data_IF_071495193899
#
_entry.id   IF_071495193899
#
_cell.length_a   1.000
_cell.length_b   1.000
_cell.length_c   1.000
_cell.angle_alpha   90.00
_cell.angle_beta   90.00
_cell.angle_gamma   90.00
#
_symmetry.space_group_name_H-M   'P 1'
#
loop_
_entity.id
_entity.type
_entity.pdbx_description
1 polymer ?
#
# COMPACT_ATOMS: atom_id res chain seq x y z
N UNK A 1 26.97 -3.69 -13.40
CA UNK A 1 27.19 -2.84 -12.34
C UNK A 1 28.48 -2.52 -12.82
N UNK A 2 28.53 -1.06 -12.04
CA UNK A 2 30.21 -0.61 -12.42
C UNK A 2 31.15 -2.08 -12.02
N UNK A 3 32.23 -1.73 -11.90
CA UNK A 3 33.40 -2.33 -11.25
C UNK A 3 33.63 -2.20 -10.11
N UNK A 4 33.33 -1.62 -9.18
CA UNK A 4 33.22 -1.10 -7.74
C UNK A 4 31.79 -1.79 -7.27
N UNK A 5 30.98 -2.39 -7.43
CA UNK A 5 29.52 -2.96 -7.33
C UNK A 5 28.38 -2.07 -6.73
N UNK A 6 28.50 -1.01 -7.68
CA UNK A 6 27.56 0.26 -7.54
C UNK A 6 26.82 -0.07 -8.87
N UNK A 7 25.20 0.63 -8.82
CA UNK A 7 24.24 0.47 -9.52
C UNK A 7 24.29 1.80 -10.45
N UNK A 8 23.17 1.38 -11.57
CA UNK A 8 23.65 2.54 -12.74
C UNK A 8 22.87 3.89 -11.71
N UNK A 9 22.00 3.28 -10.93
CA UNK A 9 20.99 4.85 -10.36
C UNK A 9 22.05 5.43 -9.21
N UNK A 10 23.84 4.46 -8.48
CA UNK A 10 24.33 4.94 -7.63
C UNK A 10 24.19 4.66 -6.46
N UNK A 11 23.34 3.60 -6.51
CA UNK A 11 22.72 2.42 -5.07
C UNK A 11 23.89 1.21 -5.05
N UNK A 12 23.87 1.13 -3.67
CA UNK A 12 24.51 -0.42 -3.11
C UNK A 12 23.38 -0.93 -3.31
N UNK A 13 24.08 -2.59 -3.63
CA UNK A 13 23.65 -3.65 -3.71
C UNK A 13 22.24 -4.10 -2.83
N UNK A 14 22.57 -3.21 -1.37
CA UNK A 14 21.44 -3.52 -0.58
C UNK A 14 21.02 -2.08 0.40
N UNK A 15 20.72 -1.07 -1.18
CA UNK A 15 20.01 0.23 -0.78
C UNK A 15 18.51 -0.14 -1.70
N UNK A 16 17.61 0.64 -0.78
CA UNK A 16 16.40 0.97 -1.33
C UNK A 16 16.08 2.26 -1.96
N UNK A 17 15.33 2.16 -3.51
CA UNK A 17 15.13 3.83 -3.29
C UNK A 17 14.69 4.54 -2.22
N UNK A 18 14.41 6.12 -2.84
CA UNK A 18 13.75 6.94 -2.06
C UNK A 18 12.64 6.95 -1.73
N UNK A 19 11.82 6.61 -0.63
CA UNK A 19 10.76 5.76 -0.35
C UNK A 19 10.06 7.43 0.43
N UNK A 20 8.40 7.60 -0.41
CA UNK A 20 7.53 9.06 0.48
C UNK A 20 6.61 8.47 0.62
N UNK A 21 5.74 8.42 1.75
CA UNK A 21 4.03 7.48 1.99
C UNK A 21 3.35 8.99 2.58
N UNK A 22 2.50 8.67 2.14
CA UNK A 22 1.04 10.17 2.88
C UNK A 22 0.28 9.34 2.92
N UNK A 23 -0.55 9.03 3.86
CA UNK A 23 -1.69 8.22 4.34
C UNK A 23 -2.86 9.68 4.52
N UNK A 24 -4.65 9.11 4.24
CA UNK A 24 -5.62 9.92 4.31
C UNK A 24 -5.54 11.27 2.96
N UNK A 25 -5.05 10.37 1.89
CA UNK A 25 -4.98 11.82 1.05
C UNK A 25 -6.07 11.90 -0.40
N UNK A 26 -7.39 11.01 0.45
CA UNK A 26 -8.34 11.29 -0.55
C UNK A 26 -9.40 11.13 0.33
N UNK A 27 -10.51 12.09 0.12
CA UNK A 27 -11.61 12.66 1.41
C UNK A 27 -12.94 11.66 1.13
N UNK A 28 -13.09 11.18 -0.12
CA UNK A 28 -14.21 10.17 -0.36
C UNK A 28 -13.76 8.51 -0.21
N UNK A 29 -12.66 8.56 -0.29
CA UNK A 29 -12.32 6.87 0.43
C UNK A 29 -12.44 6.76 1.94
N UNK A 30 -12.61 5.70 2.20
CA UNK A 30 -12.46 5.24 3.81
C UNK A 30 -11.57 5.59 4.42
N UNK A 31 -10.56 4.63 3.40
CA UNK A 31 -9.11 5.17 3.69
C UNK A 31 -8.76 5.01 2.44
N UNK A 32 -7.09 5.77 2.83
CA UNK A 32 -6.13 6.05 1.07
C UNK A 32 -4.81 6.28 1.91
N UNK A 33 -3.89 5.96 0.83
CA UNK A 33 -2.16 6.00 0.63
C UNK A 33 -2.07 6.43 -0.40
N UNK A 34 -0.86 7.23 -0.29
CA UNK A 34 0.31 7.53 -1.88
C UNK A 34 1.45 7.18 -1.22
N UNK A 35 2.29 6.74 -2.13
CA UNK A 35 3.46 6.25 -1.73
C UNK A 35 4.24 6.55 -3.52
N UNK A 36 5.33 7.07 -2.90
CA UNK A 36 6.48 7.25 -4.21
C UNK A 36 7.25 6.71 -3.27
N UNK A 37 7.88 5.30 -4.62
CA UNK A 37 8.87 4.32 -4.29
C UNK A 37 9.80 4.05 -5.33
N UNK A 38 11.00 4.91 -5.28
CA UNK A 38 11.63 5.35 -6.29
C UNK A 38 10.79 6.21 -7.05
N UNK A 39 10.89 5.75 -8.67
CA UNK A 39 9.77 6.66 -9.38
C UNK A 39 8.50 6.15 -9.72
N UNK A 40 8.19 5.21 -8.98
CA UNK A 40 7.13 4.63 -8.62
C UNK A 40 6.02 5.52 -7.87
N UNK A 41 4.69 5.72 -8.59
CA UNK A 41 3.84 6.79 -8.14
C UNK A 41 2.92 5.94 -7.71
N UNK A 42 1.79 5.42 -6.63
CA UNK A 42 0.92 4.58 -6.57
C UNK A 42 -0.16 5.35 -5.80
N UNK A 43 -1.01 5.48 -6.16
CA UNK A 43 -2.75 5.19 -5.50
C UNK A 43 -3.00 3.98 -4.28
N UNK A 44 -3.52 4.20 -3.42
CA UNK A 44 -4.09 3.19 -3.04
C UNK A 44 -5.77 3.71 -2.08
N UNK A 45 -6.94 3.53 -2.83
CA UNK A 45 -8.02 3.66 -1.53
C UNK A 45 -8.63 2.72 -1.34
N UNK A 46 -9.48 2.32 -0.23
CA UNK A 46 -10.04 1.59 0.54
C UNK A 46 -11.59 1.61 0.64
N UNK A 47 -12.27 0.94 0.16
CA UNK A 47 -13.78 1.12 0.82
C UNK A 47 -14.47 0.61 1.38
N UNK A 48 -14.82 0.18 2.70
CA UNK A 48 -15.81 -0.94 3.38
C UNK A 48 -15.28 -0.89 5.13
N UNK A 49 -15.82 -1.66 5.53
CA UNK A 49 -16.41 -2.89 4.91
C UNK A 49 -18.19 -2.45 4.51
N UNK A 50 -18.66 -2.68 3.32
CA UNK A 50 -20.02 -2.44 3.14
C UNK A 50 -20.95 -3.30 2.52
N UNK A 51 -22.35 -3.07 2.05
CA UNK A 51 -23.04 -4.46 1.53
C UNK A 51 -22.18 -4.92 0.59
N UNK A 52 -21.98 -6.34 0.36
CA UNK A 52 -21.82 -7.24 -1.25
C UNK A 52 -22.52 -7.02 -2.04
N UNK A 53 -22.31 -6.33 -3.26
CA UNK A 53 -22.86 -6.27 -4.39
C UNK A 53 -21.44 -7.71 -5.87
N UNK A 54 -22.53 -8.61 -6.25
CA UNK A 54 -23.93 -8.75 -6.34
C UNK A 54 -24.25 -9.80 -4.84
N UNK A 55 -25.53 -9.87 -4.26
CA UNK A 55 -25.62 -10.06 -3.34
C UNK A 55 -25.24 -11.95 -3.07
N UNK A 56 -24.85 -12.58 -4.49
CA UNK A 56 -24.85 -14.35 -4.09
C UNK A 56 -23.06 -14.38 -4.01
N UNK A 57 -22.57 -12.98 -4.11
CA UNK A 57 -21.40 -13.55 -3.45
C UNK A 57 -21.09 -13.30 -1.76
N UNK A 58 -22.01 -12.50 -1.30
CA UNK A 58 -22.18 -12.43 0.32
C UNK A 58 -21.45 -13.87 0.56
N UNK A 59 -20.18 -13.92 1.92
CA UNK A 59 -20.03 -14.80 3.07
C UNK A 59 -20.55 -14.71 3.74
N UNK A 60 -21.31 -15.58 4.75
CA UNK A 60 -22.28 -15.89 5.83
C UNK A 60 -20.91 -15.27 6.84
N UNK A 61 -19.94 -15.72 7.10
CA UNK A 61 -19.06 -16.23 8.15
C UNK A 61 -17.67 -15.09 7.91
N UNK A 62 -17.29 -14.08 7.02
CA UNK A 62 -16.33 -13.62 6.68
C UNK A 62 -16.87 -11.88 5.77
N UNK A 63 -15.98 -11.64 5.93
CA UNK A 63 -15.57 -10.29 4.92
C UNK A 63 -15.04 -10.69 3.25
N UNK A 64 -15.88 -10.20 1.90
CA UNK A 64 -15.15 -10.75 0.93
C UNK A 64 -14.46 -9.66 0.42
N UNK A 65 -12.97 -9.91 0.85
CA UNK A 65 -11.65 -9.15 0.20
C UNK A 65 -11.86 -8.93 -1.53
N UNK A 66 -12.17 -7.78 -1.66
CA UNK A 66 -12.02 -7.83 -3.43
C UNK A 66 -10.64 -6.42 -3.63
N UNK A 67 -9.52 -7.01 -4.39
CA UNK A 67 -8.49 -6.03 -4.76
C UNK A 67 -8.79 -5.97 -6.10
N UNK A 68 -8.53 -4.97 -6.79
CA UNK A 68 -8.19 -4.31 -7.86
C UNK A 68 -6.63 -3.42 -8.18
N UNK A 69 -6.00 -3.75 -8.97
CA UNK A 69 -5.09 -3.03 -9.78
C UNK A 69 -5.45 -2.68 -10.94
N UNK A 70 -4.48 -1.24 -11.15
CA UNK A 70 -4.76 -1.08 -12.40
C UNK A 70 -3.49 -0.07 -13.09
N UNK A 71 -2.78 0.25 -14.16
CA UNK A 71 -2.27 1.03 -14.34
C UNK A 71 -2.67 1.84 -15.36
N UNK A 72 -2.27 2.96 -14.96
CA UNK A 72 -2.90 4.39 -16.08
C UNK A 72 -2.21 4.34 -16.87
N UNK A 73 -2.87 4.31 -17.96
CA UNK A 73 -2.47 4.26 -19.79
C UNK A 73 -1.24 5.51 -19.57
N UNK A 74 -1.01 6.70 -18.89
CA UNK A 74 0.23 7.26 -18.77
C UNK A 74 1.18 6.78 -17.53
N UNK A 75 0.69 5.58 -17.65
CA UNK A 75 1.87 5.18 -16.24
C UNK A 75 3.50 4.59 -16.73
N UNK A 76 3.36 4.17 -17.89
CA UNK A 76 4.61 3.67 -18.52
C UNK A 76 5.11 4.80 -19.76
N UNK A 77 6.07 4.85 -20.34
CA UNK A 77 6.40 5.42 -21.77
C UNK A 77 5.67 5.05 -22.58
N UNK A 78 5.02 4.08 -23.06
CA UNK A 78 4.35 3.63 -23.78
C UNK A 78 3.20 3.77 -23.59
N UNK A 79 2.20 4.56 -24.24
CA UNK A 79 0.52 4.37 -23.60
C UNK A 79 -0.03 3.05 -23.71
N UNK A 80 -0.42 2.53 -22.64
CA UNK A 80 -1.21 1.38 -22.15
C UNK A 80 -2.66 1.55 -22.26
N UNK A 81 -3.05 0.16 -22.78
CA UNK A 81 -4.88 0.27 -23.19
C UNK A 81 -4.85 0.53 -21.93
N UNK A 82 -6.19 1.51 -21.70
CA UNK A 82 -7.32 1.18 -20.48
C UNK A 82 -8.04 0.13 -20.10
N UNK A 83 -8.18 -0.40 -21.06
CA UNK A 83 -8.64 -2.35 -20.38
C UNK A 83 -8.02 -2.74 -19.73
N UNK A 84 -8.54 -3.69 -18.68
CA UNK A 84 -7.52 -4.46 -17.89
C UNK A 84 -7.23 -5.95 -18.55
N UNK A 85 -5.91 -5.45 -18.73
CA UNK A 85 -4.79 -6.54 -18.67
C UNK A 85 -4.91 -7.91 -18.30
N UNK A 86 -4.17 -9.33 -18.72
CA UNK A 86 -4.02 -10.33 -17.78
C UNK A 86 -3.21 -10.26 -16.59
N UNK A 87 -2.03 -9.35 -16.80
CA UNK A 87 -1.09 -9.16 -16.12
C UNK A 87 -1.86 -8.10 -14.46
N UNK A 88 -2.31 -7.24 -14.94
CA UNK A 88 -3.10 -6.53 -13.89
C UNK A 88 -4.50 -7.06 -13.35
N UNK A 89 -5.17 -8.13 -13.92
CA UNK A 89 -6.30 -9.07 -13.11
C UNK A 89 -4.87 -10.54 -12.46
N UNK A 90 -3.91 -10.65 -12.55
CA UNK A 90 -3.12 -11.37 -11.84
C UNK A 90 -2.31 -11.09 -10.52
N UNK A 91 -2.16 -9.23 -10.77
CA UNK A 91 -1.48 -8.74 -10.11
C UNK A 91 -2.81 -8.19 -8.55
N UNK A 92 -3.92 -8.45 -9.43
CA UNK A 92 -4.92 -8.15 -8.75
C UNK A 92 -5.18 -9.45 -7.43
N UNK A 93 -5.46 -10.66 -7.86
CA UNK A 93 -5.26 -11.56 -7.26
C UNK A 93 -4.15 -11.57 -6.30
N UNK A 94 -2.94 -11.54 -7.01
CA UNK A 94 -1.89 -11.10 -5.89
C UNK A 94 -1.67 -10.48 -5.20
N UNK A 95 -2.15 -9.46 -4.90
CA UNK A 95 -2.59 -8.38 -3.65
C UNK A 95 -3.11 -8.67 -3.01
N UNK A 96 -4.20 -9.52 -3.44
CA UNK A 96 -5.39 -9.72 -2.34
C UNK A 96 -5.17 -10.45 -1.59
N UNK A 97 -4.47 -11.63 -2.58
CA UNK A 97 -4.11 -13.04 -1.64
C UNK A 97 -3.22 -12.47 -0.43
N UNK A 98 -2.29 -11.61 -0.81
CA UNK A 98 -1.00 -10.96 0.18
C UNK A 98 -1.46 -10.35 1.54
N UNK A 99 -2.75 -9.67 1.30
CA UNK A 99 -3.14 -8.57 1.96
C UNK A 99 -4.31 -9.42 3.22
N UNK A 100 -4.81 -10.49 2.44
CA UNK A 100 -5.97 -11.11 3.38
C UNK A 100 -5.80 -11.85 4.50
N UNK A 101 -4.40 -12.41 4.63
CA UNK A 101 -4.20 -13.22 5.58
C UNK A 101 -3.67 -12.08 6.78
N UNK A 102 -3.75 -11.18 6.42
CA UNK A 102 -3.48 -9.89 7.61
C UNK A 102 -4.42 -8.86 7.96
N UNK A 103 -5.53 -9.16 7.31
CA UNK A 103 -6.94 -9.33 7.86
C UNK A 103 -7.70 -9.79 8.57
N UNK A 104 -8.72 -9.18 10.04
CA UNK A 104 -9.87 -9.88 10.51
C UNK A 104 -11.04 -10.26 9.83
N UNK A 105 -10.93 -10.83 8.91
CA UNK A 105 -12.07 -10.61 8.02
C UNK A 105 -12.90 -11.05 8.65
N UNK A 106 -13.06 -11.90 9.78
CA UNK A 106 -14.18 -13.11 10.43
C UNK A 106 -15.21 -11.77 11.51
N UNK A 107 -14.36 -10.62 11.61
CA UNK A 107 -15.08 -9.31 12.51
C UNK A 107 -16.10 -8.58 11.57
N UNK A 108 -16.40 -9.09 10.32
CA UNK A 108 -16.68 -8.32 9.21
C UNK A 108 -18.02 -9.38 8.03
N UNK A 109 -18.68 -10.32 8.67
CA UNK A 109 -19.33 -10.87 7.75
C UNK A 109 -20.53 -9.80 7.23
N UNK A 110 -20.78 -10.94 6.20
CA UNK A 110 -21.82 -10.26 5.07
C UNK A 110 -21.47 -9.16 4.44
N UNK A 111 -20.19 -8.55 4.79
CA UNK A 111 -19.88 -7.17 4.15
C UNK A 111 -18.34 -7.51 2.57
N UNK A 112 -18.58 -6.70 1.90
CA UNK A 112 -16.69 -6.52 1.36
C UNK A 112 -15.99 -5.38 1.72
N UNK A 113 -14.83 -5.63 1.64
CA UNK A 113 -13.66 -4.65 1.93
C UNK A 113 -12.90 -4.41 0.47
N UNK A 114 -13.11 -3.46 -0.66
CA UNK A 114 -12.45 -3.37 -1.51
C UNK A 114 -11.56 -2.28 -1.55
N UNK A 115 -10.47 -2.88 -2.38
CA UNK A 115 -9.17 -2.24 -2.18
C UNK A 115 -8.98 -2.09 -3.74
N UNK A 116 -8.42 -0.71 -4.16
CA UNK A 116 -8.23 -0.07 -5.47
C UNK A 116 -6.46 0.45 -5.18
N UNK A 117 -6.32 0.00 -6.15
CA UNK A 117 -4.81 0.50 -6.22
C UNK A 117 -4.46 0.40 -8.26
N UNK A 118 -4.09 1.85 -7.87
CA UNK A 118 -3.62 2.76 -8.95
C UNK A 118 -2.64 3.19 -9.47
N UNK A 119 -1.72 3.03 -10.59
CA UNK A 119 -0.51 2.89 -10.83
C UNK A 119 -0.29 4.26 -11.54
N UNK A 120 0.39 5.55 -11.10
CA UNK A 120 -0.01 6.60 -11.93
C UNK A 120 1.50 6.66 -12.74
N UNK A 121 2.50 6.03 -12.02
CA UNK A 121 3.86 6.03 -13.00
C UNK A 121 4.77 4.59 -12.18
N UNK A 122 5.28 4.17 -13.11
CA UNK A 122 5.76 2.50 -12.68
C UNK A 122 7.41 2.92 -13.34
N UNK A 123 8.14 2.66 -12.56
CA UNK A 123 9.61 1.68 -12.72
C UNK A 123 10.08 0.94 -11.68
N UNK A 124 9.56 -0.62 -12.52
CA UNK A 124 10.31 -1.73 -11.87
C UNK A 124 9.43 -2.02 -10.22
N UNK A 125 9.08 -3.37 -9.71
CA UNK A 125 8.53 -3.32 -8.98
C UNK A 125 6.92 -2.86 -8.24
N UNK A 126 5.98 -2.63 -8.83
CA UNK A 126 5.45 -1.52 -8.92
C UNK A 126 3.99 -2.71 -8.13
N UNK A 127 4.37 -4.25 -8.00
CA UNK A 127 3.73 -4.93 -7.55
C UNK A 127 3.67 -4.42 -6.17
N UNK A 128 4.61 -4.65 -5.16
CA UNK A 128 5.17 -4.91 -4.29
C UNK A 128 5.12 -2.99 -3.58
N UNK A 129 5.28 -2.64 -4.44
CA UNK A 129 4.82 -1.04 -3.71
C UNK A 129 3.17 -0.58 -4.06
N UNK A 130 2.40 -1.52 -4.56
CA UNK A 130 0.88 -1.70 -4.57
C UNK A 130 0.57 -2.19 -3.43
N UNK A 131 1.02 -3.32 -2.61
CA UNK A 131 0.59 -4.07 -1.79
C UNK A 131 0.65 -3.15 -0.43
N UNK A 132 2.08 -2.48 -0.53
CA UNK A 132 2.73 -1.37 0.92
C UNK A 132 1.48 -0.03 0.52
N UNK A 133 0.92 0.23 -0.22
CA UNK A 133 0.18 1.30 -0.60
C UNK A 133 -1.14 0.92 0.11
N UNK A 134 -1.72 -0.43 -0.47
CA UNK A 134 -2.93 -0.80 -0.13
C UNK A 134 -2.95 -1.17 1.64
N UNK A 135 -2.07 -1.73 2.12
CA UNK A 135 -1.83 -2.16 3.16
C UNK A 135 -1.89 -0.79 4.37
N UNK A 136 -1.14 0.51 3.79
CA UNK A 136 -1.72 1.55 4.64
C UNK A 136 -2.92 2.28 4.61
N UNK A 137 -3.82 2.31 3.27
CA UNK A 137 -4.99 2.42 2.58
C UNK A 137 -6.42 1.66 3.91
N UNK A 138 -5.59 0.69 3.93
CA UNK A 138 -6.56 -0.73 5.09
C UNK A 138 -6.45 -0.06 6.30
N UNK A 139 -5.59 0.42 6.90
CA UNK A 139 -5.40 0.87 8.33
C UNK A 139 -5.58 2.32 8.37
N UNK A 140 -5.96 3.23 7.40
CA UNK A 140 -6.54 4.15 7.27
C UNK A 140 -7.62 4.15 7.46
N UNK A 141 -8.30 3.05 6.97
CA UNK A 141 -9.64 2.90 6.73
C UNK A 141 -10.40 2.14 8.23
N UNK A 142 -9.36 2.57 8.84
CA UNK A 142 -9.84 1.85 10.31
C UNK A 142 -9.74 0.05 10.59
N UNK A 143 -9.92 -0.61 9.28
CA UNK A 143 -9.98 -2.17 8.70
C UNK A 143 -8.60 -2.82 9.85
N UNK A 144 -9.73 -3.98 10.64
CA UNK A 144 -8.95 -4.90 11.82
C UNK A 144 -7.84 -5.47 11.12
N UNK A 145 -6.15 -4.98 11.78
CA UNK A 145 -5.40 -6.13 11.31
C UNK A 145 -4.41 -6.65 12.09
N UNK A 146 -4.13 -7.93 11.70
CA UNK A 146 -3.25 -8.51 12.95
C UNK A 146 -1.84 -8.05 12.57
N UNK A 147 -1.31 -7.34 11.36
CA UNK A 147 -0.33 -6.68 11.01
C UNK A 147 -0.54 -6.04 9.80
N UNK A 148 0.57 -5.00 9.80
CA UNK A 148 1.03 -4.18 8.25
C UNK A 148 1.41 -5.03 7.30
N UNK A 149 0.91 -5.44 5.72
CA UNK A 149 1.81 -6.12 4.85
C UNK A 149 2.68 -4.96 4.48
N UNK A 150 4.24 -4.96 4.05
CA UNK A 150 5.13 -4.26 3.18
C UNK A 150 5.64 -5.43 2.17
N UNK A 151 5.54 -4.59 1.05
CA UNK A 151 6.02 -5.63 -0.21
C UNK A 151 7.74 -5.14 -0.43
N UNK A 152 8.71 -5.74 -0.87
CA UNK A 152 9.87 -5.38 -1.80
C UNK A 152 10.33 -6.59 -2.52
N UNK A 153 11.13 -6.26 -3.48
CA UNK A 153 11.63 -7.09 -4.58
C UNK A 153 13.07 -7.21 -4.31
N UNK A 154 13.77 -8.13 -4.62
CA UNK A 154 14.92 -8.70 -5.02
C UNK A 154 15.51 -9.16 -6.15
N UNK A 155 16.60 -8.82 -6.66
CA UNK A 155 16.86 -9.52 -7.71
C UNK A 155 18.41 -10.38 -7.70
N UNK A 156 18.58 -10.64 -9.23
CA UNK A 156 20.19 -10.76 -9.52
C UNK A 156 20.59 -9.78 -10.82
N UNK A 157 21.49 -9.11 -10.67
CA UNK A 157 22.12 -8.35 -11.79
C UNK A 157 23.04 -8.96 -11.72
N UNK A 158 23.87 -9.17 -12.80
CA UNK A 158 25.57 -9.46 -13.24
C UNK A 158 25.47 -10.77 -12.18
N UNK A 159 25.04 -11.12 -11.79
CA UNK A 159 25.26 -12.86 -10.44
C UNK A 159 25.44 -12.30 -9.30
N UNK A 160 25.22 -10.95 -8.99
CA UNK A 160 25.13 -10.43 -7.79
C UNK A 160 23.65 -10.00 -7.21
N UNK A 161 23.10 -10.44 -5.88
CA UNK A 161 21.50 -10.20 -5.00
C UNK A 161 21.71 -8.83 -5.13
N UNK A 162 20.83 -8.39 -5.67
CA UNK A 162 20.24 -7.03 -5.01
C UNK A 162 18.54 -7.05 -4.63
N UNK A 163 18.97 -5.60 -3.74
CA UNK A 163 17.84 -5.08 -3.10
C UNK A 163 17.31 -3.97 -4.05
N UNK A 164 15.31 -4.33 -4.30
CA UNK A 164 14.87 -3.09 -4.88
C UNK A 164 14.96 -2.58 -6.13
N UNK A 165 14.42 -3.39 -7.11
CA UNK A 165 15.20 -3.64 -8.64
C UNK A 165 13.85 -2.09 -9.52
N UNK A 166 14.61 -1.57 -10.32
CA UNK A 166 14.46 -0.61 -10.80
C UNK A 166 13.67 -1.06 -12.19
N UNK A 167 13.20 -0.15 -13.25
CA UNK A 167 12.44 -0.81 -14.49
C UNK A 167 13.50 -1.19 -15.48
N UNK A 168 14.72 -0.80 -15.56
CA UNK A 168 15.59 -1.51 -16.33
C UNK A 168 16.74 -2.43 -15.67
N UNK A 169 16.89 -2.38 -14.09
CA UNK A 169 17.06 -3.83 -13.41
C UNK A 169 16.34 -4.81 -13.58
N UNK A 170 14.67 -4.84 -13.95
CA UNK A 170 14.04 -5.90 -13.55
C UNK A 170 13.65 -6.16 -15.49
N UNK A 171 14.08 -6.02 -16.43
CA UNK A 171 14.27 -6.24 -17.66
C UNK A 171 15.62 -6.64 -17.86
N UNK A 172 16.79 -6.26 -17.52
CA UNK A 172 17.88 -6.71 -18.10
C UNK A 172 18.33 -7.64 -16.98
N UNK A 173 17.86 -7.73 -15.50
CA UNK A 173 18.49 -8.88 -14.49
C UNK A 173 17.68 -10.43 -14.79
N UNK A 174 18.44 -11.31 -14.53
CA UNK A 174 18.63 -12.54 -14.61
C UNK A 174 17.51 -13.23 -13.32
N UNK A 175 17.31 -12.40 -12.32
CA UNK A 175 16.07 -12.94 -11.55
C UNK A 175 15.37 -11.59 -10.93
N UNK A 176 13.96 -11.90 -10.85
CA UNK A 176 12.72 -11.11 -9.57
C UNK A 176 12.67 -11.94 -8.78
N UNK A 177 12.27 -11.34 -7.26
CA UNK A 177 11.87 -12.25 -6.63
C UNK A 177 10.65 -11.20 -5.74
N UNK A 178 9.70 -10.74 -6.23
CA UNK A 178 8.89 -10.11 -4.86
C UNK A 178 8.56 -10.85 -3.52
N UNK A 179 8.78 -10.21 -2.70
CA UNK A 179 8.30 -10.57 -1.24
C UNK A 179 7.66 -9.99 -0.35
N UNK A 180 6.44 -10.18 0.03
CA UNK A 180 5.91 -9.54 1.60
C UNK A 180 5.45 -10.34 2.41
N UNK A 181 5.71 -9.58 3.36
CA UNK A 181 5.66 -9.75 4.78
C UNK A 181 4.76 -9.06 5.97
N UNK A 182 4.35 -9.63 6.78
CA UNK A 182 4.05 -8.69 8.15
C UNK A 182 5.44 -8.95 9.26
N UNK A 183 5.98 -8.02 9.50
CA UNK A 183 7.11 -8.38 10.21
C UNK A 183 7.79 -8.30 11.56
N UNK A 184 5.85 -8.23 12.28
CA UNK A 184 6.05 -8.43 13.33
C UNK A 184 5.92 -9.83 14.09
N UNK A 185 5.14 -10.40 13.13
CA UNK A 185 4.65 -11.87 13.12
C UNK A 185 5.30 -12.58 12.44
N UNK A 186 6.63 -12.31 12.18
CA UNK A 186 7.73 -12.56 11.26
C UNK A 186 6.74 -13.96 10.05
N UNK A 187 5.76 -13.71 9.27
CA UNK A 187 5.44 -14.20 8.20
C UNK A 187 5.58 -13.37 7.12
N UNK A 188 5.52 -14.40 5.89
CA UNK A 188 5.63 -14.25 4.50
C UNK A 188 4.38 -14.15 4.12
N UNK A 189 3.49 -13.61 3.70
CA UNK A 189 1.93 -13.49 2.78
C UNK A 189 2.38 -13.70 0.89
N UNK A 190 3.55 -13.17 0.77
CA UNK A 190 3.93 -13.52 -1.32
C UNK A 190 4.95 -13.61 -1.14
N UNK A 191 5.55 -14.99 -2.04
CA UNK A 191 7.02 -14.97 -2.41
C UNK A 191 6.63 -15.33 -3.32
N UNK A 192 6.48 -14.68 -4.79
CA UNK A 192 7.08 -15.04 -6.26
C UNK A 192 8.25 -14.82 -6.65
N UNK A 193 9.18 -16.07 -7.67
CA UNK A 193 10.24 -16.14 -8.24
C UNK A 193 9.79 -16.43 -9.47
N UNK A 194 10.79 -15.42 -10.41
CA UNK A 194 11.02 -15.41 -11.95
C UNK A 194 12.52 -15.60 -11.94
N UNK A 195 12.82 -16.14 -12.83
CA UNK A 195 13.98 -16.59 -13.18
C UNK A 195 15.04 -17.56 -12.85
N UNK A 196 16.32 -17.50 -12.39
CA UNK A 196 17.27 -18.40 -12.53
C UNK A 196 17.82 -18.17 -10.90
N UNK A 197 17.69 -19.10 -10.23
CA UNK A 197 18.58 -19.07 -8.85
C UNK A 197 19.09 -20.10 -8.73
N UNK A 198 20.54 -19.73 -7.95
CA UNK A 198 21.43 -20.92 -7.52
C UNK A 198 20.95 -20.71 -5.54
N UNK A 199 20.53 -21.96 -5.19
CA UNK A 199 20.30 -22.53 -3.55
C UNK A 199 20.53 -20.97 -2.51
N UNK A 200 22.10 -20.87 -3.08
CA UNK A 200 22.57 -19.88 -2.58
C UNK A 200 22.23 -17.84 -2.55
N UNK A 201 21.87 -18.14 -3.99
CA UNK A 201 21.62 -16.84 -4.64
C UNK A 201 20.55 -16.63 -3.90
N UNK A 202 19.03 -17.31 -3.78
CA UNK A 202 17.78 -17.84 -3.66
C UNK A 202 17.96 -17.67 -1.81
N UNK A 203 18.59 -17.82 -1.35
CA UNK A 203 18.51 -17.56 0.51
C UNK A 203 19.02 -16.05 0.81
N UNK A 204 19.88 -15.61 -0.07
CA UNK A 204 20.35 -14.59 -0.27
C UNK A 204 19.44 -13.28 -0.36
N UNK A 205 18.70 -13.68 -1.24
CA UNK A 205 17.28 -12.29 -2.16
C UNK A 205 16.31 -12.80 -1.07
N UNK A 206 15.87 -13.41 -0.54
CA UNK A 206 14.93 -13.43 0.05
C UNK A 206 15.06 -12.86 1.42
N UNK A 207 16.65 -13.60 2.31
CA UNK A 207 17.34 -12.72 3.52
C UNK A 207 16.99 -11.25 3.21
N UNK A 208 17.80 -10.85 2.51
CA UNK A 208 17.64 -8.87 1.52
C UNK A 208 16.62 -8.82 1.75
N UNK A 209 15.38 -9.39 1.08
CA UNK A 209 14.34 -8.68 0.75
C UNK A 209 13.32 -8.72 2.32
N UNK A 210 13.56 -9.44 3.24
CA UNK A 210 12.51 -9.26 4.45
C UNK A 210 13.96 -8.29 5.41
N UNK A 211 14.97 -8.17 4.99
CA UNK A 211 15.69 -6.96 5.75
C UNK A 211 15.51 -5.24 5.22
N UNK A 212 14.91 -5.54 3.85
CA UNK A 212 14.50 -4.23 3.29
C UNK A 212 12.93 -4.06 3.52
N UNK A 213 12.52 -5.17 3.33
CA UNK A 213 11.13 -5.11 4.31
C UNK A 213 10.68 -4.65 5.97
N UNK A 214 11.64 -5.28 6.54
CA UNK A 214 12.14 -3.73 7.75
C UNK A 214 12.00 -2.79 7.73
N UNK A 215 12.84 -2.16 6.87
CA UNK A 215 12.61 -0.73 6.67
C UNK A 215 11.50 -0.37 6.30
N UNK A 216 11.09 -0.95 5.30
CA UNK A 216 9.82 0.17 4.77
C UNK A 216 8.83 -0.09 6.14
N UNK A 217 8.59 -1.13 6.83
CA UNK A 217 7.29 -1.19 7.47
C UNK A 217 7.87 -0.48 8.38
N UNK A 218 8.73 0.08 8.87
CA UNK A 218 9.26 1.70 9.84
C UNK A 218 8.74 2.93 9.66
N UNK A 219 8.93 2.57 8.12
CA UNK A 219 8.45 3.87 7.82
C UNK A 219 7.02 4.03 7.44
N UNK A 220 6.23 3.01 6.76
CA UNK A 220 4.66 2.59 7.08
C UNK A 220 4.03 3.05 8.42
N UNK A 221 5.13 2.17 9.65
CA UNK A 221 4.19 3.09 10.86
C UNK A 221 4.51 4.49 10.90
N UNK A 222 5.75 4.63 10.49
CA UNK A 222 5.58 6.63 10.97
C UNK A 222 4.65 7.42 9.97
N UNK A 223 4.60 7.26 8.83
CA UNK A 223 3.80 7.42 8.16
C UNK A 223 2.24 7.28 8.68
N UNK A 224 1.88 6.22 9.09
CA UNK A 224 0.54 6.06 10.18
C UNK A 224 0.43 7.17 11.66
N UNK A 225 1.67 7.23 12.04
CA UNK A 225 1.89 7.83 12.99
C UNK A 225 1.97 9.34 13.08
N UNK A 226 2.14 10.01 11.92
CA UNK A 226 2.52 11.40 11.43
C UNK A 226 0.62 11.86 10.94
N UNK A 227 -0.17 10.71 10.39
CA UNK A 227 -1.07 10.85 10.27
C UNK A 227 -2.58 11.15 11.20
N UNK A 228 -2.53 10.33 12.27
CA UNK A 228 -3.01 10.23 13.24
C UNK A 228 -2.89 10.92 14.57
N UNK A 229 -1.12 10.66 15.18
CA UNK A 229 -1.10 11.92 16.03
C UNK A 229 -0.82 13.31 16.01
N UNK A 230 -0.40 13.56 14.47
CA UNK A 230 -0.21 15.06 14.32
C UNK A 230 -1.18 15.76 14.20
N UNK A 231 -2.43 15.34 13.62
CA UNK A 231 -4.07 15.39 13.72
C UNK A 231 -4.81 15.56 14.79
N UNK A 232 -3.86 15.26 15.89
CA UNK A 232 -4.63 15.49 17.22
C UNK A 232 -4.16 16.95 17.80
N UNK A 233 -3.02 17.68 17.04
CA UNK A 233 -2.79 19.01 17.67
C UNK A 233 -3.26 20.22 17.10
N UNK A 234 -4.45 20.08 16.13
CA UNK A 234 -5.14 20.92 15.48
C UNK A 234 -6.64 20.90 15.86
N UNK A 235 -7.37 20.17 17.06
CA UNK A 235 -8.33 20.63 17.26
C UNK A 235 -8.29 21.92 18.11
N UNK A 236 -8.58 23.23 17.77
CA UNK A 236 -8.48 24.24 18.37
C UNK A 236 -10.12 23.98 18.98
N UNK A 237 -10.20 24.14 20.36
CA UNK A 237 -11.26 24.21 20.91
C UNK A 237 -12.28 25.21 20.27
N UNK A 238 -13.84 24.22 19.71
CA UNK A 238 -14.42 24.92 19.42
C UNK A 238 -15.45 25.86 20.36
N UNK A 239 -14.88 27.05 20.03
CA UNK A 239 -15.69 28.02 21.00
C UNK A 239 -17.32 27.83 21.08
N UNK A 240 -17.78 27.24 22.22
CA UNK A 240 -19.08 27.42 22.80
C UNK A 240 -20.09 28.61 21.87
N UNK A 241 -21.15 28.17 21.10
CA UNK A 241 -21.82 29.84 20.52
C UNK A 241 -22.14 30.54 21.87
N UNK A 242 -21.78 31.57 22.11
CA UNK A 242 -22.08 32.85 22.99
C UNK A 242 -23.92 32.35 23.55
N UNK A 243 -24.41 32.15 24.68
CA UNK A 243 -25.47 32.42 25.03
C UNK A 243 -26.07 33.90 24.77
N UNK A 244 -27.33 34.02 23.70
CA UNK A 244 -27.52 34.90 23.46
C UNK A 244 -28.85 35.32 24.78
N UNK A 245 -28.46 36.66 25.21
CA UNK A 245 -29.19 37.32 26.34
C UNK A 245 -30.75 37.29 26.19
N UNK A 246 -31.31 37.54 27.09
CA UNK A 246 -33.02 37.40 26.67
C UNK A 246 -33.36 38.42 26.26
N UNK A 247 -33.78 39.12 25.41
CA UNK A 247 -34.60 40.17 25.21
C UNK A 247 -35.38 41.08 26.15
N UNK A 248 -35.01 41.77 27.29
CA UNK A 248 -35.81 42.56 27.82
C UNK A 248 -37.24 43.11 27.48
N UNK A 249 -38.49 42.07 27.61
CA UNK A 249 -39.52 43.09 27.42
C UNK A 249 -39.89 44.53 28.26
N UNK A 250 -40.20 45.17 27.18
CA UNK A 250 -40.88 46.30 27.39
C UNK A 250 -42.14 46.70 27.83
N UNK A 251 -42.94 46.75 28.86
CA UNK A 251 -44.48 46.85 29.24
C UNK A 251 -44.44 47.98 29.11
N UNK A 252 -45.56 48.49 28.47
CA UNK A 252 -46.02 50.13 28.13
C UNK A 252 -46.90 49.99 27.42
N UNK A 253 -48.06 50.33 28.03
CA UNK A 253 -49.05 51.11 28.89
C UNK A 253 -49.40 52.35 28.32
N UNK A 254 -51.30 51.96 28.55
CA UNK A 254 -52.23 53.48 28.07
C UNK A 254 -52.64 53.47 26.66
N UNK A 255 -54.07 53.05 26.33
CA UNK A 255 -55.28 53.89 26.14
C UNK A 255 -56.13 53.29 25.14
#
# INVERSE_FOLDING_TARGET
MDENGIRLDGRKWNELRPIKMQVGTLKNADGSAYIEFGKNKIMAAVYGPKEVHPKHEVLPDRALVRARYHMAPFSVDERKNPAPSRREIEISKVIREALEPALVVEEYPRTAIEVFVEVLQSDGGSRVAGITAASLALADAGINMRDLVVGVSSGIIDGQVVLDLDDTEDKEGTGDMPVAQMPTLNQVTLLQVDGIYTRENFQKAFELALEGGKKVYQMQRQALNERFFASGQTEAPVEAPAEAEPAGGEAGGEA
#
